data_IF_626125420735
#
_entry.id   IF_626125420735
#
_cell.length_a   1.000
_cell.length_b   1.000
_cell.length_c   1.000
_cell.angle_alpha   90.00
_cell.angle_beta   90.00
_cell.angle_gamma   90.00
#
_symmetry.space_group_name_H-M   'P 1'
#
loop_
_entity.id
_entity.type
_entity.pdbx_description
1 polymer ?
#
# COMPACT_ATOMS: atom_id res chain seq x y z
N UNK A 1 -9.46 -15.65 6.01
CA UNK A 1 -8.88 -14.57 4.86
C UNK A 1 -7.66 -13.69 5.48
N UNK A 2 -7.70 -12.91 6.37
CA UNK A 2 -6.07 -12.45 6.84
C UNK A 2 -5.32 -13.10 6.59
N UNK A 3 -4.89 -14.77 6.54
CA UNK A 3 -3.97 -15.34 6.65
C UNK A 3 -3.47 -15.24 4.88
N UNK A 4 -4.40 -15.37 4.47
CA UNK A 4 -3.76 -15.08 2.58
C UNK A 4 -3.78 -13.50 2.42
N UNK A 5 -3.91 -12.72 3.15
CA UNK A 5 -3.47 -11.79 2.88
C UNK A 5 -1.81 -11.00 2.97
N UNK A 6 -1.61 -11.58 3.88
CA UNK A 6 -0.07 -11.79 4.99
C UNK A 6 0.01 -12.72 3.82
N UNK A 7 0.26 -13.44 3.51
CA UNK A 7 1.22 -14.65 2.39
C UNK A 7 0.76 -13.34 1.43
N UNK A 8 0.06 -13.50 0.71
CA UNK A 8 0.38 -11.80 -0.72
C UNK A 8 1.32 -10.96 -0.33
N UNK A 9 1.17 -10.10 1.05
CA UNK A 9 2.02 -8.56 1.55
C UNK A 9 3.37 -9.49 1.94
N UNK A 10 4.06 -11.02 2.16
CA UNK A 10 4.76 -11.30 2.65
C UNK A 10 6.13 -11.38 1.14
N UNK A 11 5.09 -12.20 -0.03
CA UNK A 11 5.21 -12.16 -1.05
C UNK A 11 5.77 -10.78 -1.93
N UNK A 12 5.45 -10.21 -1.58
CA UNK A 12 5.28 -8.74 -2.17
C UNK A 12 7.16 -8.30 -1.53
N UNK A 13 6.77 -8.28 -0.40
CA UNK A 13 7.80 -7.81 -0.15
C UNK A 13 9.11 -8.83 -0.17
N UNK A 14 9.21 -9.84 -0.27
CA UNK A 14 10.21 -10.85 -0.89
C UNK A 14 11.04 -10.42 -2.41
N UNK A 15 9.60 -10.23 -3.08
CA UNK A 15 9.82 -10.34 -4.75
C UNK A 15 10.17 -8.53 -5.18
N UNK A 16 9.59 -7.79 -4.65
CA UNK A 16 10.36 -6.54 -4.81
C UNK A 16 10.88 -6.08 -3.88
N UNK A 17 11.69 -7.02 -2.82
CA UNK A 17 12.85 -6.55 -2.08
C UNK A 17 12.24 -5.49 -1.14
N UNK A 18 10.81 -4.95 -0.76
CA UNK A 18 10.70 -3.98 0.08
C UNK A 18 10.98 -4.38 1.71
N UNK A 19 10.44 -3.19 2.41
CA UNK A 19 10.97 -3.07 3.68
C UNK A 19 9.75 -3.72 4.59
N UNK A 20 8.38 -3.12 4.06
CA UNK A 20 6.89 -3.77 4.94
C UNK A 20 6.49 -3.73 3.89
N UNK A 21 4.93 -4.38 3.82
CA UNK A 21 3.61 -4.10 3.34
C UNK A 21 2.57 -4.10 4.00
N UNK A 22 1.83 -3.45 4.29
CA UNK A 22 0.32 -3.12 5.03
C UNK A 22 -1.01 -2.88 4.14
N UNK A 23 -2.29 -3.74 4.20
CA UNK A 23 -3.16 -3.72 3.61
C UNK A 23 -4.26 -2.73 5.17
N UNK A 24 -5.07 -2.00 4.53
CA UNK A 24 -5.24 -1.09 5.25
C UNK A 24 -7.14 -0.92 4.67
N UNK A 25 -8.09 -0.83 5.30
CA UNK A 25 -9.64 -0.55 4.85
C UNK A 25 -9.43 1.06 4.51
N UNK A 26 -11.04 0.99 3.81
CA UNK A 26 -10.97 2.88 4.01
C UNK A 26 -10.93 3.46 4.99
N UNK A 27 -11.57 3.13 6.21
CA UNK A 27 -11.89 3.47 7.70
C UNK A 27 -10.40 3.67 8.54
N UNK A 28 -9.23 2.87 7.83
CA UNK A 28 -7.85 3.25 8.51
C UNK A 28 -7.47 2.14 9.43
N UNK A 29 -8.06 1.24 9.20
CA UNK A 29 -7.81 0.01 9.69
C UNK A 29 -7.05 -1.25 9.40
N UNK A 30 -6.42 -1.32 9.81
CA UNK A 30 -5.22 -2.55 9.18
C UNK A 30 -6.21 -3.78 9.11
N UNK A 31 -5.77 -4.20 7.94
CA UNK A 31 -6.38 -5.88 7.43
C UNK A 31 -5.35 -7.08 7.58
N UNK A 32 -4.40 -6.46 7.04
CA UNK A 32 -3.09 -7.29 7.33
C UNK A 32 -1.66 -6.70 7.29
N UNK A 33 -1.07 -6.85 7.96
CA UNK A 33 0.21 -6.50 7.48
C UNK A 33 1.74 -7.35 7.83
N UNK A 34 2.66 -6.92 7.08
CA UNK A 34 3.94 -8.04 7.06
C UNK A 34 4.92 -6.69 6.84
N UNK A 35 5.10 -5.64 7.97
CA UNK A 35 5.90 -4.72 8.18
C UNK A 35 6.71 -4.87 9.05
N UNK A 36 7.93 -4.70 8.93
CA UNK A 36 9.42 -4.87 10.71
C UNK A 36 8.60 -5.06 12.12
N UNK A 37 9.06 -5.70 13.10
CA UNK A 37 8.46 -6.02 13.99
C UNK A 37 8.75 -4.54 15.43
N UNK A 38 9.69 -3.41 14.62
CA UNK A 38 9.67 -2.28 15.28
C UNK A 38 8.25 -1.13 14.39
N UNK A 39 7.94 -1.74 13.61
CA UNK A 39 6.54 -0.49 12.69
C UNK A 39 5.38 -0.81 13.73
N UNK A 40 4.70 0.17 14.26
CA UNK A 40 3.57 0.20 14.78
C UNK A 40 2.44 -0.09 13.22
N UNK A 41 1.78 -0.87 12.98
CA UNK A 41 1.13 -1.17 11.98
C UNK A 41 -0.26 -0.37 12.06
N UNK A 42 -1.23 0.21 13.27
CA UNK A 42 -2.15 0.80 13.59
C UNK A 42 -1.72 2.29 13.34
N UNK A 43 -0.27 2.87 13.43
CA UNK A 43 0.12 4.26 13.15
C UNK A 43 0.17 4.63 11.64
N UNK A 44 0.68 3.24 10.99
CA UNK A 44 0.71 3.19 9.68
C UNK A 44 -0.52 3.37 8.74
N UNK A 45 -1.54 2.48 9.35
CA UNK A 45 -2.27 2.71 8.73
C UNK A 45 -3.40 3.65 8.94
N UNK A 46 -3.13 4.19 9.97
CA UNK A 46 -4.05 5.69 10.16
C UNK A 46 -3.31 6.97 9.50
N UNK A 47 -1.89 6.95 9.14
CA UNK A 47 -1.58 7.92 8.24
C UNK A 47 -1.39 7.58 6.92
N UNK A 48 -1.62 6.38 6.61
CA UNK A 48 -2.41 5.93 4.96
C UNK A 48 -3.47 6.36 4.86
N UNK A 49 -4.22 6.41 5.69
CA UNK A 49 -6.09 7.15 5.34
C UNK A 49 -6.00 7.95 5.30
N UNK A 50 -4.83 9.51 6.13
CA UNK A 50 -5.34 10.41 5.89
C UNK A 50 -4.51 11.06 4.39
N UNK A 51 -3.47 10.06 4.62
CA UNK A 51 -1.94 11.22 3.42
C UNK A 51 -3.43 10.73 2.29
N UNK A 52 -3.78 9.63 1.78
CA UNK A 52 -4.98 9.06 0.76
C UNK A 52 -6.50 10.16 0.77
N UNK A 53 -6.97 10.36 1.94
CA UNK A 53 -7.74 11.39 1.99
C UNK A 53 -7.29 12.63 0.83
N UNK A 54 -6.21 13.31 1.51
CA UNK A 54 -5.81 14.35 1.08
C UNK A 54 -4.81 14.54 -0.66
N UNK A 55 -4.51 13.01 -0.89
CA UNK A 55 -4.16 12.82 -2.21
C UNK A 55 -5.82 13.20 -3.19
N UNK A 56 -6.73 12.37 -2.14
CA UNK A 56 -7.92 12.33 -3.48
C UNK A 56 -8.55 13.73 -3.64
N UNK A 57 -8.62 14.75 -2.34
CA UNK A 57 -8.45 15.75 -2.25
C UNK A 57 -7.77 16.48 -3.56
N UNK A 58 -6.86 16.05 -3.46
CA UNK A 58 -5.76 16.59 -4.45
C UNK A 58 -6.30 16.98 -5.86
N UNK A 59 -6.18 15.56 -6.13
CA UNK A 59 -6.80 15.08 -7.48
C UNK A 59 -7.74 15.53 -7.90
N UNK A 60 -8.87 15.77 -7.38
CA UNK A 60 -10.15 16.05 -7.60
C UNK A 60 -10.12 17.35 -7.64
N UNK A 61 -9.59 18.57 -6.82
CA UNK A 61 -9.38 20.01 -7.10
C UNK A 61 -8.48 19.93 -8.12
N UNK A 62 -7.68 19.68 -8.47
CA UNK A 62 -6.80 19.58 -9.79
C UNK A 62 -6.84 19.14 -11.17
N UNK A 63 -8.01 18.45 -11.04
CA UNK A 63 -8.78 17.95 -12.40
C UNK A 63 -8.18 16.64 -12.80
N UNK A 64 -7.61 16.03 -11.85
CA UNK A 64 -6.74 14.95 -12.17
C UNK A 64 -7.60 13.56 -12.15
N UNK A 65 -8.97 13.65 -11.91
CA UNK A 65 -9.13 12.40 -11.53
C UNK A 65 -9.38 11.67 -10.30
N UNK A 66 -9.42 10.26 -10.44
CA UNK A 66 -9.46 9.35 -9.23
C UNK A 66 -7.63 9.51 -8.86
N UNK A 67 -7.79 9.54 -7.45
CA UNK A 67 -6.38 9.22 -7.09
C UNK A 67 -5.97 7.24 -7.35
N UNK A 68 -5.14 7.06 -8.71
CA UNK A 68 -4.74 5.55 -8.52
C UNK A 68 -3.56 5.29 -7.44
N UNK A 69 -2.54 6.18 -7.28
CA UNK A 69 -1.52 5.54 -6.73
C UNK A 69 -0.69 7.33 -5.88
N UNK A 70 -0.54 7.10 -4.84
CA UNK A 70 0.13 8.14 -4.06
C UNK A 70 1.91 7.60 -3.68
N UNK A 71 2.89 8.65 -3.58
CA UNK A 71 4.01 8.17 -3.70
C UNK A 71 5.02 9.36 -2.74
N UNK A 72 5.40 8.56 -1.27
CA UNK A 72 5.92 9.69 -0.96
C UNK A 72 7.68 9.46 -0.51
N UNK A 73 8.51 10.09 -1.24
CA UNK A 73 9.82 9.77 -1.07
C UNK A 73 10.27 10.46 0.28
N UNK A 74 11.12 9.95 0.65
CA UNK A 74 11.71 10.35 2.10
C UNK A 74 13.19 9.89 1.75
N UNK A 75 14.27 10.76 2.67
CA UNK A 75 15.76 10.30 2.16
C UNK A 75 16.36 9.57 2.81
N UNK A 76 15.44 8.19 3.02
CA UNK A 76 15.60 6.60 3.39
C UNK A 76 15.01 5.55 2.31
N UNK A 77 13.84 6.31 1.46
CA UNK A 77 13.29 5.25 0.95
C UNK A 77 12.26 6.03 0.58
N UNK A 78 11.05 4.82 0.35
CA UNK A 78 9.51 4.91 -0.59
C UNK A 78 8.72 5.03 0.34
N UNK A 79 7.72 5.14 0.48
CA UNK A 79 6.09 4.67 0.89
C UNK A 79 5.49 4.71 -0.23
N UNK A 80 4.98 3.70 -0.56
CA UNK A 80 3.46 4.25 -1.69
C UNK A 80 2.42 3.18 -0.83
N UNK A 81 1.24 4.04 -1.65
CA UNK A 81 0.31 3.49 -1.53
C UNK A 81 -0.58 3.44 -2.61
N UNK A 82 -1.13 2.36 -2.93
CA UNK A 82 -2.29 2.30 -3.74
C UNK A 82 -3.31 1.67 -3.70
N UNK A 83 -4.53 2.72 -4.06
CA UNK A 83 -5.96 2.12 -4.04
C UNK A 83 -6.46 1.07 -4.53
N UNK A 84 -7.35 0.04 -3.92
CA UNK A 84 -8.00 -1.30 -4.49
C UNK A 84 -9.57 -0.87 -4.44
N UNK A 85 -9.62 -0.40 -5.45
CA UNK A 85 -11.01 0.18 -6.04
C UNK A 85 -11.64 0.84 -4.50
N UNK A 86 -12.75 0.82 -3.91
CA UNK A 86 -12.95 1.02 -2.78
C UNK A 86 -13.16 0.26 -1.62
N UNK A 87 -12.35 -0.57 -1.51
CA UNK A 87 -12.44 -1.56 -0.79
C UNK A 87 -11.09 -1.84 0.30
N UNK A 88 -10.31 -1.21 -0.17
CA UNK A 88 -8.81 -1.20 0.79
C UNK A 88 -7.67 -0.73 -0.03
N UNK A 89 -6.35 -0.43 0.85
CA UNK A 89 -5.42 0.22 0.30
C UNK A 89 -4.29 -0.16 0.37
N UNK A 90 -3.41 -0.52 -0.41
CA UNK A 90 -2.11 -1.65 -0.24
C UNK A 90 -1.17 -0.33 0.20
N UNK A 91 -0.43 -0.14 0.81
CA UNK A 91 0.94 0.75 1.38
C UNK A 91 2.26 -0.56 1.53
N UNK A 92 3.46 0.13 0.94
CA UNK A 92 4.71 -1.28 0.79
C UNK A 92 6.02 0.44 0.86
N UNK A 93 6.57 -0.11 1.73
CA UNK A 93 7.88 0.47 2.15
C UNK A 93 9.20 0.17 1.65
N UNK A 94 9.95 0.70 0.56
CA UNK A 94 10.86 0.41 0.00
C UNK A 94 12.30 1.06 0.10
N UNK A 95 12.94 0.62 0.25
CA UNK A 95 14.44 1.01 0.65
C UNK A 95 14.81 2.43 -0.76
N UNK A 96 16.14 3.34 -0.09
CA UNK A 96 16.17 4.79 -1.39
C UNK A 96 17.01 3.87 -2.54
N UNK A 97 17.35 3.02 -2.50
CA UNK A 97 18.03 1.91 -3.63
C UNK A 97 17.31 1.38 -4.46
N UNK A 98 15.52 1.06 -3.48
CA UNK A 98 14.78 0.61 -4.40
C UNK A 98 14.58 0.31 -6.02
N UNK A 99 14.30 -0.93 -6.84
CA UNK A 99 14.49 -0.57 -8.11
C UNK A 99 12.91 -0.27 -8.48
N UNK A 100 12.50 0.84 -8.68
CA UNK A 100 11.10 1.37 -8.71
C UNK A 100 10.22 0.60 -9.49
N UNK A 101 10.75 0.34 -10.40
CA UNK A 101 9.52 -0.43 -11.34
C UNK A 101 9.87 -1.69 -11.32
N UNK A 102 10.06 -2.45 -10.56
CA UNK A 102 10.28 -3.80 -9.79
C UNK A 102 9.14 -3.68 -8.82
N UNK A 103 9.19 -2.50 -7.86
CA UNK A 103 8.26 -2.55 -6.88
C UNK A 103 6.97 -2.30 -7.37
N UNK A 104 6.89 -1.41 -8.34
CA UNK A 104 5.47 -1.16 -9.22
C UNK A 104 5.00 -2.03 -10.34
N UNK A 105 5.35 -3.39 -10.65
CA UNK A 105 5.43 -4.34 -11.31
C UNK A 105 4.68 -5.44 -10.03
N UNK A 106 5.16 -5.55 -8.70
CA UNK A 106 4.87 -6.60 -8.01
C UNK A 106 3.20 -5.83 -7.11
N UNK A 107 3.65 -4.66 -7.06
CA UNK A 107 2.43 -3.71 -6.53
C UNK A 107 0.46 -3.83 -7.15
N UNK A 108 1.40 -4.31 -8.72
CA UNK A 108 -0.22 -4.35 -9.37
C UNK A 108 -0.35 -5.60 -9.38
N UNK A 109 0.67 -6.85 -9.22
CA UNK A 109 0.41 -8.33 -9.09
C UNK A 109 -0.16 -8.41 -7.80
N UNK A 110 0.35 -7.88 -6.66
CA UNK A 110 -0.60 -7.85 -5.68
C UNK A 110 -1.88 -7.54 -5.11
N UNK A 111 -1.99 -6.10 -5.43
CA UNK A 111 -3.48 -5.70 -6.20
C UNK A 111 -4.38 -6.50 -6.93
N UNK A 112 -4.15 -7.16 -7.69
CA UNK A 112 -5.40 -8.21 -8.52
C UNK A 112 -5.09 -9.45 -7.74
N UNK A 113 -4.17 -9.62 -6.74
CA UNK A 113 -4.61 -10.92 -5.94
C UNK A 113 -5.98 -10.61 -5.00
N UNK A 114 -5.62 -9.52 -4.39
CA UNK A 114 -6.64 -8.69 -3.68
C UNK A 114 -7.78 -8.59 -4.05
N UNK A 115 -7.70 -7.68 -5.22
CA UNK A 115 -8.88 -7.27 -5.51
C UNK A 115 -10.27 -9.13 -5.59
N UNK A 116 -9.16 -10.20 -6.32
CA UNK A 116 -10.24 -11.27 -6.87
C UNK A 116 -10.48 -12.28 -5.48
N UNK A 117 -9.68 -11.88 -4.58
CA UNK A 117 -10.11 -12.25 -2.48
C UNK A 117 -11.09 -11.50 -2.34
N UNK A 118 -11.57 -9.96 -2.73
CA UNK A 118 -12.45 -8.96 -1.90
C UNK A 118 -13.57 -9.04 -2.39
N UNK A 119 -13.30 -9.43 -4.06
CA UNK A 119 -14.50 -9.73 -4.36
C UNK A 119 -15.40 -11.21 -4.86
N UNK A 120 -14.74 -12.43 -3.44
CA UNK A 120 -15.35 -13.06 -3.65
C UNK A 120 -16.53 -13.35 -2.16
#
# INVERSE_FOLDING_TARGET
MADKFKEILQNIVIDARAEGAILVSPDGLAIASALPADVDEDRVAAMGAAILSLGERVTSELEKGDLEQLYVKGSKGYMIFTGIKDLAVLGVLAPADAKLGLVLMEIKRATKKIEDLLGQ
#
